data_IF_967686752318
#
_entry.id   IF_967686752318
#
_cell.length_a   1.000
_cell.length_b   1.000
_cell.length_c   1.000
_cell.angle_alpha   90.00
_cell.angle_beta   90.00
_cell.angle_gamma   90.00
#
_symmetry.space_group_name_H-M   'P 1'
#
loop_
_entity.id
_entity.type
_entity.pdbx_description
1 polymer ?
#
# COMPACT_ATOMS: atom_id res chain seq x y z
N UNK A 1 9.28 11.51 23.32
CA UNK A 1 9.62 10.54 22.83
C UNK A 1 9.08 10.74 21.67
N UNK A 2 9.64 9.94 20.37
CA UNK A 2 8.38 9.77 18.94
C UNK A 2 7.86 8.54 19.28
N UNK A 3 6.29 8.93 18.75
CA UNK A 3 5.64 7.06 18.32
C UNK A 3 5.64 7.22 17.08
N UNK A 4 6.95 6.20 16.89
CA UNK A 4 6.93 5.16 15.95
C UNK A 4 6.26 4.29 16.05
N UNK A 5 4.70 4.50 14.87
CA UNK A 5 4.03 2.70 15.00
C UNK A 5 4.19 2.20 13.44
N UNK A 6 4.31 0.49 13.60
CA UNK A 6 4.52 0.19 12.61
C UNK A 6 3.09 -0.82 12.57
N UNK A 7 2.61 -0.37 11.65
CA UNK A 7 0.84 -1.30 11.80
C UNK A 7 0.88 -2.65 10.48
N UNK A 8 0.84 -3.84 11.03
CA UNK A 8 0.90 -4.77 9.70
C UNK A 8 -0.80 -4.94 9.55
N UNK A 9 -0.93 -4.97 8.70
CA UNK A 9 -2.56 -5.32 8.27
C UNK A 9 -2.59 -6.69 8.20
N UNK A 10 -3.21 -7.61 9.23
CA UNK A 10 -3.47 -9.00 9.43
C UNK A 10 -4.35 -9.24 8.82
N UNK A 11 -5.45 -8.28 7.72
CA UNK A 11 -6.85 -8.30 6.94
C UNK A 11 -6.00 -8.29 5.81
N UNK A 12 -4.71 -7.77 5.47
CA UNK A 12 -4.93 -7.87 3.64
C UNK A 12 -3.48 -8.73 3.50
N UNK A 13 -2.89 -9.29 4.66
CA UNK A 13 -2.63 -10.82 4.61
C UNK A 13 -2.94 -11.58 3.71
N UNK A 14 -2.36 -12.33 2.81
CA UNK A 14 -3.19 -13.31 1.91
C UNK A 14 -1.96 -13.85 1.35
N UNK A 15 -2.28 -15.62 0.58
CA UNK A 15 -1.56 -16.32 -0.04
C UNK A 15 -2.51 -16.58 -0.91
N UNK A 16 -1.92 -16.28 -2.76
CA UNK A 16 -2.84 -16.08 -3.49
C UNK A 16 -2.05 -17.15 -4.56
N UNK A 17 -2.37 -17.40 -5.98
CA UNK A 17 -1.91 -17.93 -7.21
C UNK A 17 -2.58 -17.15 -8.20
N UNK A 18 -2.69 -16.11 -8.39
CA UNK A 18 -3.66 -15.19 -9.21
C UNK A 18 -3.35 -15.23 -10.64
N UNK A 19 -1.71 -15.98 -11.00
CA UNK A 19 -1.94 -16.11 -12.48
C UNK A 19 -1.71 -17.25 -12.46
N UNK A 20 -2.02 -18.31 -11.73
CA UNK A 20 -2.20 -19.55 -11.76
C UNK A 20 -1.37 -20.33 -12.34
N UNK A 21 0.42 -20.13 -11.99
CA UNK A 21 1.63 -21.13 -12.06
C UNK A 21 1.92 -21.97 -11.24
N UNK A 22 0.89 -21.80 -10.34
CA UNK A 22 1.15 -23.15 -9.28
C UNK A 22 2.38 -22.95 -8.29
N UNK A 23 2.44 -21.17 -8.51
CA UNK A 23 3.28 -20.77 -7.48
C UNK A 23 2.84 -19.73 -6.99
N UNK A 24 2.77 -20.19 -5.07
CA UNK A 24 2.14 -18.81 -4.16
C UNK A 24 3.18 -17.59 -4.27
N UNK A 25 1.86 -16.68 -4.43
CA UNK A 25 1.86 -15.57 -3.53
C UNK A 25 2.09 -15.04 -2.63
N UNK A 26 2.63 -14.26 -1.93
CA UNK A 26 2.57 -14.21 -0.13
C UNK A 26 2.83 -12.53 -0.35
N UNK A 27 1.39 -11.85 0.25
CA UNK A 27 1.29 -10.90 0.03
C UNK A 27 1.42 -10.11 1.58
N UNK A 28 1.99 -9.27 1.98
CA UNK A 28 2.13 -8.44 2.83
C UNK A 28 1.84 -7.08 2.72
N UNK A 29 1.04 -5.96 4.21
CA UNK A 29 1.06 -4.62 4.02
C UNK A 29 1.12 -3.89 5.36
N UNK A 30 1.91 -3.12 5.00
CA UNK A 30 2.25 -2.49 6.72
C UNK A 30 2.26 -0.87 6.16
N UNK A 31 1.83 0.22 7.45
CA UNK A 31 2.57 1.22 7.67
C UNK A 31 3.20 1.58 8.64
N UNK A 32 4.11 2.40 7.81
CA UNK A 32 4.96 2.80 9.44
C UNK A 32 5.22 4.50 9.60
N UNK A 33 5.41 5.21 10.55
CA UNK A 33 5.84 6.51 10.70
C UNK A 33 5.23 7.02 11.97
N UNK A 34 5.27 8.21 12.17
CA UNK A 34 4.96 8.67 13.14
C UNK A 34 3.46 9.19 13.71
N UNK A 35 3.12 9.09 14.41
CA UNK A 35 1.61 9.55 14.60
C UNK A 35 1.37 10.65 15.05
N UNK A 36 2.14 11.39 15.27
CA UNK A 36 2.31 12.60 16.20
C UNK A 36 1.83 14.11 15.29
N UNK A 37 1.75 13.52 14.07
CA UNK A 37 1.97 14.31 12.96
C UNK A 37 0.98 14.80 11.86
N UNK A 38 1.02 15.51 10.95
CA UNK A 38 -0.17 15.61 9.75
C UNK A 38 0.66 15.27 8.56
N UNK A 39 1.56 14.51 8.14
CA UNK A 39 2.07 13.61 7.38
C UNK A 39 1.93 12.44 7.32
N UNK A 40 1.16 11.94 5.64
CA UNK A 40 0.85 10.35 5.50
C UNK A 40 1.82 9.35 6.03
N UNK A 41 1.62 8.53 6.62
CA UNK A 41 2.12 7.00 7.00
C UNK A 41 2.94 6.59 5.62
N UNK A 42 4.21 6.20 5.84
CA UNK A 42 4.23 5.29 4.61
C UNK A 42 3.76 3.87 4.55
N UNK A 43 3.42 3.33 3.62
CA UNK A 43 2.89 2.43 3.48
C UNK A 43 3.56 1.67 2.36
N UNK A 44 3.88 0.42 2.38
CA UNK A 44 4.43 -0.77 2.21
C UNK A 44 3.88 -1.77 1.46
N UNK A 45 3.65 -2.41 0.25
CA UNK A 45 3.15 -4.01 0.04
C UNK A 45 3.95 -4.42 -0.51
N UNK A 46 4.68 -5.44 0.43
CA UNK A 46 5.55 -6.69 -0.12
C UNK A 46 5.02 -8.05 -0.54
N UNK A 47 5.75 -8.81 -1.76
CA UNK A 47 4.83 -9.72 -2.37
C UNK A 47 6.18 -10.45 -2.52
N UNK A 48 6.03 -12.06 -1.83
CA UNK A 48 6.98 -13.30 -1.88
C UNK A 48 6.00 -14.02 -3.36
N UNK A 49 7.24 -14.35 -4.33
CA UNK A 49 6.81 -15.51 -4.90
C UNK A 49 7.99 -16.33 -5.66
N UNK A 50 8.18 -17.52 -4.83
CA UNK A 50 9.54 -18.40 -5.12
C UNK A 50 10.40 -18.14 -4.65
N UNK A 51 10.88 -17.40 -3.40
CA UNK A 51 11.62 -16.64 -2.99
C UNK A 51 12.21 -15.39 -3.30
N UNK A 52 11.39 -14.89 -4.48
CA UNK A 52 11.29 -13.38 -4.73
C UNK A 52 10.51 -12.36 -4.31
N UNK A 53 11.36 -11.48 -3.74
CA UNK A 53 10.79 -10.31 -2.98
C UNK A 53 10.17 -9.29 -4.40
N UNK A 54 9.15 -8.96 -4.23
CA UNK A 54 8.41 -7.92 -5.01
C UNK A 54 8.20 -6.57 -3.52
N UNK A 55 8.27 -5.33 -4.03
CA UNK A 55 7.72 -3.99 -3.17
C UNK A 55 7.53 -3.37 -3.73
N UNK A 56 6.23 -3.06 -3.34
CA UNK A 56 5.88 -1.05 -4.21
C UNK A 56 5.34 -0.17 -2.74
N UNK A 57 6.24 0.77 -2.60
CA UNK A 57 6.36 1.72 -1.65
C UNK A 57 5.77 3.53 -2.07
N UNK A 58 5.05 3.65 -0.83
CA UNK A 58 4.81 5.30 -1.07
C UNK A 58 4.04 5.24 0.04
N UNK A 59 2.82 5.91 0.27
CA UNK A 59 2.34 6.45 1.46
C UNK A 59 0.55 6.62 1.32
N UNK A 60 0.31 6.66 2.46
CA UNK A 60 -1.20 5.87 2.36
C UNK A 60 -1.99 7.68 2.01
N UNK A 61 -2.80 7.54 1.88
CA UNK A 61 -4.15 9.02 1.10
C UNK A 61 -4.54 9.12 2.48
N UNK A 62 -4.59 10.36 2.88
CA UNK A 62 -5.06 11.01 4.03
C UNK A 62 -5.77 12.58 3.38
N UNK A 63 -6.60 12.59 4.11
CA UNK A 63 -7.62 14.16 3.94
C UNK A 63 -6.88 15.27 5.00
N UNK A 64 -6.97 16.10 4.28
CA UNK A 64 -5.82 17.55 4.95
C UNK A 64 -6.77 18.74 5.06
N UNK A 65 -7.69 19.24 4.43
CA UNK A 65 -8.62 20.01 4.76
C UNK A 65 -10.15 19.70 4.06
N UNK A 66 -10.89 20.43 3.85
CA UNK A 66 -12.12 20.55 3.49
C UNK A 66 -12.62 21.61 2.78
N UNK A 67 -12.97 22.09 1.55
CA UNK A 67 -12.92 22.76 0.84
C UNK A 67 -14.68 23.32 0.82
N UNK A 68 -15.19 24.22 1.77
CA UNK A 68 -16.63 24.36 1.73
C UNK A 68 -17.05 25.01 0.29
N UNK A 69 -15.82 25.62 -0.66
CA UNK A 69 -16.52 26.48 -1.87
C UNK A 69 -16.84 25.08 -2.84
N UNK A 70 -16.07 24.26 -2.80
CA UNK A 70 -16.31 23.09 -3.76
C UNK A 70 -16.95 21.63 -3.37
N UNK A 71 -17.02 21.98 -1.95
CA UNK A 71 -17.81 20.43 -1.27
C UNK A 71 -16.78 19.56 -0.87
N UNK A 72 -15.23 19.31 -1.29
CA UNK A 72 -14.62 18.57 -1.54
C UNK A 72 -13.89 18.46 -0.90
N UNK A 73 -13.31 17.34 -0.47
CA UNK A 73 -12.04 17.17 0.42
C UNK A 73 -10.42 17.09 -0.30
N UNK A 74 -9.77 18.19 0.45
CA UNK A 74 -7.97 17.70 -0.22
C UNK A 74 -7.34 17.16 0.30
N UNK A 75 -6.44 16.17 -0.39
CA UNK A 75 -6.19 14.69 -0.20
C UNK A 75 -4.83 15.18 -0.36
N UNK A 76 -3.63 14.50 0.60
CA UNK A 76 -2.71 14.58 0.17
C UNK A 76 -2.07 12.88 0.35
N UNK A 77 -0.72 12.21 -0.28
CA UNK A 77 -0.25 11.15 -0.68
C UNK A 77 -1.16 10.10 -1.16
N UNK A 78 -0.87 9.13 -0.91
CA UNK A 78 -1.47 8.14 -2.20
C UNK A 78 -0.88 7.39 -2.99
N UNK A 79 0.07 8.07 -3.63
CA UNK A 79 1.15 7.60 -4.26
C UNK A 79 2.15 6.74 -4.13
N UNK A 80 2.47 5.68 -4.94
CA UNK A 80 3.37 4.38 -4.67
C UNK A 80 4.03 4.52 -6.32
N UNK A 81 5.40 3.53 -5.69
CA UNK A 81 6.55 3.18 -7.10
C UNK A 81 6.62 1.91 -6.63
N UNK A 82 7.20 1.17 -8.11
CA UNK A 82 7.74 0.21 -7.80
C UNK A 82 8.44 -0.23 -7.65
N UNK A 83 9.26 -1.47 -7.19
CA UNK A 83 10.87 -1.47 -6.91
C UNK A 83 11.34 -2.23 -8.32
N UNK A 84 12.44 -2.66 -8.64
CA UNK A 84 13.00 -3.29 -9.70
C UNK A 84 12.27 -4.50 -9.93
N UNK A 85 12.15 -5.22 -9.22
CA UNK A 85 11.23 -6.41 -9.59
C UNK A 85 10.13 -6.27 -10.09
N UNK A 86 9.43 -5.69 -9.53
CA UNK A 86 7.98 -5.12 -9.99
C UNK A 86 7.58 -4.68 -11.95
N UNK A 87 9.07 -3.50 -11.82
CA UNK A 87 8.98 -3.20 -12.83
C UNK A 87 9.49 -3.82 -14.07
N UNK A 88 10.36 -4.92 -13.78
CA UNK A 88 10.77 -6.19 -14.65
C UNK A 88 9.64 -7.13 -14.63
N UNK A 89 8.44 -7.01 -14.05
CA UNK A 89 7.77 -8.07 -13.89
C UNK A 89 6.69 -7.54 -15.14
N UNK A 90 6.48 -8.58 -15.70
CA UNK A 90 5.54 -8.69 -17.34
C UNK A 90 4.76 -9.45 -16.79
N UNK A 91 3.83 -9.61 -15.59
CA UNK A 91 2.84 -10.04 -15.47
C UNK A 91 1.42 -9.36 -14.72
N UNK A 92 0.82 -9.55 -15.68
CA UNK A 92 -0.18 -8.12 -15.72
C UNK A 92 -1.29 -8.48 -14.04
N UNK A 93 -1.17 -10.25 -14.45
CA UNK A 93 -2.36 -10.55 -13.24
C UNK A 93 -1.97 -10.41 -11.92
N UNK A 94 -0.62 -9.84 -11.84
CA UNK A 94 0.17 -9.71 -10.39
C UNK A 94 0.29 -8.35 -10.15
N UNK A 95 0.43 -7.72 -11.13
CA UNK A 95 0.49 -6.03 -11.28
C UNK A 95 -1.30 -5.63 -10.99
N UNK A 96 -2.00 -5.78 -11.47
CA UNK A 96 -3.47 -5.75 -11.30
C UNK A 96 -3.78 -6.29 -10.06
N UNK A 97 -3.16 -7.25 -9.35
CA UNK A 97 -3.85 -7.59 -8.00
C UNK A 97 -2.83 -6.42 -7.09
N UNK A 98 -1.57 -5.98 -7.28
CA UNK A 98 -1.10 -5.37 -6.51
C UNK A 98 -2.18 -3.91 -6.46
N UNK A 99 -2.36 -3.34 -7.56
CA UNK A 99 -3.08 -1.88 -7.59
C UNK A 99 -4.33 -2.07 -6.82
N UNK A 100 -5.06 -3.02 -6.74
CA UNK A 100 -6.14 -3.32 -6.39
C UNK A 100 -6.12 -3.36 -5.01
N UNK A 101 -5.07 -4.19 -4.26
CA UNK A 101 -4.64 -3.89 -2.74
C UNK A 101 -4.15 -2.58 -1.99
N UNK A 102 -3.78 -2.23 -3.46
CA UNK A 102 -2.58 -0.41 -2.91
C UNK A 102 -4.09 0.62 -2.64
N UNK A 103 -5.00 0.09 -3.59
CA UNK A 103 -6.59 0.91 -3.50
C UNK A 103 -7.04 0.86 -2.63
N UNK A 104 -7.77 -0.56 -2.05
CA UNK A 104 -8.03 -1.12 -0.87
C UNK A 104 -7.81 -0.27 0.48
N UNK A 105 -6.63 -0.23 0.46
CA UNK A 105 -5.64 0.27 1.90
C UNK A 105 -5.30 1.30 1.91
N UNK A 106 -5.38 2.03 1.24
CA UNK A 106 -4.38 3.62 0.75
C UNK A 106 -5.27 4.34 1.32
N UNK A 107 -6.04 4.44 1.74
CA UNK A 107 -6.74 6.04 2.15
C UNK A 107 -6.84 5.32 3.86
N UNK A 108 -6.84 6.33 4.77
CA UNK A 108 -6.87 6.12 6.20
C UNK A 108 -7.98 7.43 6.39
N UNK A 109 -9.15 7.13 6.65
CA UNK A 109 -10.21 7.92 7.34
C UNK A 109 -9.74 8.77 8.45
N UNK A 110 -10.01 10.40 8.26
CA UNK A 110 -9.28 10.79 10.06
C UNK A 110 -10.26 10.93 10.83
N UNK A 111 -10.61 10.55 12.14
CA UNK A 111 -11.65 10.59 13.09
C UNK A 111 -11.80 11.80 13.51
#
# INVERSE_FOLDING_TARGET
>A
PLDISGDFFSEAFQITDVNQNNLSEVWILYKLGCRGGVDPLDMKIIMYENGKKYAMRGTEKIIISYNKNTKNNNYTGGKYTYDEAFLNSKDQKILEFSKKLWNKYVFTPQD
#
